data_IF_654509014527
#
_entry.id   IF_654509014527
#
_cell.length_a   1.000
_cell.length_b   1.000
_cell.length_c   1.000
_cell.angle_alpha   90.00
_cell.angle_beta   90.00
_cell.angle_gamma   90.00
#
_symmetry.space_group_name_H-M   'P 1'
#
loop_
_entity.id
_entity.type
_entity.pdbx_description
1 polymer ?
#
# COMPACT_ATOMS: atom_id res chain seq x y z
N UNK A 1 7.61 -21.71 30.97
CA UNK A 1 7.41 -22.28 28.68
C UNK A 1 6.86 -20.92 28.87
N UNK A 2 7.09 -20.40 27.96
CA UNK A 2 6.56 -18.64 27.37
C UNK A 2 5.15 -18.92 26.20
N UNK A 3 4.27 -18.42 27.36
CA UNK A 3 2.91 -18.28 26.87
C UNK A 3 3.24 -18.15 25.07
N UNK A 4 2.23 -18.99 24.06
CA UNK A 4 2.25 -18.99 23.19
C UNK A 4 1.87 -17.35 22.29
N UNK A 5 1.77 -16.44 21.89
CA UNK A 5 1.71 -15.27 21.10
C UNK A 5 0.32 -15.33 20.33
N UNK A 6 -0.57 -14.83 20.61
CA UNK A 6 -1.93 -14.95 19.74
C UNK A 6 -1.40 -14.42 18.20
N UNK A 7 -0.84 -14.86 16.69
CA UNK A 7 -1.09 -14.62 15.88
C UNK A 7 -1.67 -13.71 15.13
N UNK A 8 -3.26 -13.67 15.60
CA UNK A 8 -4.01 -13.06 14.45
C UNK A 8 -4.18 -11.48 15.43
N UNK A 9 -4.44 -10.27 14.33
CA UNK A 9 -3.83 -8.95 14.35
C UNK A 9 -5.07 -8.74 13.94
N UNK A 10 -6.81 -8.23 14.76
CA UNK A 10 -7.26 -7.74 14.28
C UNK A 10 -7.57 -6.05 14.63
N UNK A 11 -6.36 -5.48 14.31
CA UNK A 11 -6.36 -3.89 14.07
C UNK A 11 -6.38 -3.57 12.73
N UNK A 12 -7.38 -2.39 12.70
CA UNK A 12 -7.22 -1.63 11.54
C UNK A 12 -5.45 -0.93 10.78
N UNK A 13 -5.44 -1.84 9.44
CA UNK A 13 -4.36 -1.16 9.42
C UNK A 13 -2.86 -2.30 9.48
N UNK A 14 -3.23 -3.16 10.83
CA UNK A 14 -2.29 -4.09 10.72
C UNK A 14 -1.88 -5.02 9.65
N UNK A 15 -0.92 -5.03 9.13
CA UNK A 15 -0.53 -6.33 8.50
C UNK A 15 -0.97 -8.14 9.14
N UNK A 16 -1.83 -8.71 8.72
CA UNK A 16 -2.18 -10.18 9.25
C UNK A 16 -0.66 -10.93 9.01
N UNK A 17 -0.95 -12.22 9.87
CA UNK A 17 0.34 -13.19 9.36
C UNK A 17 0.18 -13.68 8.13
N UNK A 18 -0.79 -13.60 7.04
CA UNK A 18 -0.94 -13.96 6.06
C UNK A 18 -1.97 -12.95 5.42
N UNK A 19 -1.16 -12.53 4.06
CA UNK A 19 -2.44 -12.09 3.16
C UNK A 19 -3.30 -12.84 2.36
N UNK A 20 -4.08 -13.48 2.40
CA UNK A 20 -5.23 -14.00 2.19
C UNK A 20 -5.97 -14.09 0.23
N UNK A 21 -4.99 -15.22 -0.56
CA UNK A 21 -5.81 -14.97 -1.82
C UNK A 21 -5.41 -13.41 -2.17
N UNK A 22 -4.22 -13.36 -1.90
CA UNK A 22 -3.42 -11.91 -2.66
C UNK A 22 -2.02 -12.55 -3.78
N UNK A 23 -1.85 -13.86 -3.02
CA UNK A 23 -0.32 -13.89 -3.70
C UNK A 23 -0.20 -13.56 -5.34
N UNK A 24 -0.81 -14.05 -6.18
CA UNK A 24 -0.78 -13.47 -7.58
C UNK A 24 -0.27 -12.52 -8.15
N UNK A 25 -1.13 -11.22 -7.29
CA UNK A 25 -1.43 -9.64 -7.01
C UNK A 25 0.57 -9.08 -7.12
N UNK A 26 0.41 -9.77 -5.81
CA UNK A 26 2.15 -9.28 -5.23
C UNK A 26 3.41 -10.22 -6.39
N UNK A 27 2.38 -11.19 -6.60
CA UNK A 27 4.08 -11.71 -7.84
C UNK A 27 4.16 -11.09 -8.92
N UNK A 28 2.73 -10.63 -9.71
CA UNK A 28 2.71 -9.94 -10.61
C UNK A 28 3.59 -8.72 -10.54
N UNK A 29 3.17 -7.89 -9.22
CA UNK A 29 3.42 -6.70 -9.18
C UNK A 29 5.04 -6.71 -9.12
N UNK A 30 5.77 -7.90 -8.25
CA UNK A 30 7.27 -8.19 -7.97
C UNK A 30 7.71 -8.53 -9.29
N UNK A 31 7.38 -9.23 -10.61
CA UNK A 31 7.66 -9.28 -11.67
C UNK A 31 7.88 -7.56 -12.39
N UNK A 32 6.49 -7.56 -12.71
CA UNK A 32 6.64 -5.62 -13.09
C UNK A 32 7.88 -4.63 -12.46
N UNK A 33 7.75 -4.89 -11.45
CA UNK A 33 9.08 -4.08 -10.75
C UNK A 33 10.69 -4.71 -11.27
N UNK A 34 10.63 -5.83 -11.51
CA UNK A 34 11.79 -6.54 -12.22
C UNK A 34 12.01 -6.30 -13.36
N UNK A 35 10.67 -6.80 -14.42
CA UNK A 35 10.60 -5.73 -16.46
C UNK A 35 11.12 -4.36 -15.97
N UNK A 36 11.02 -3.84 -15.49
CA UNK A 36 11.41 -2.26 -15.52
C UNK A 36 10.44 -1.59 -15.61
N UNK A 37 10.85 0.20 -16.05
CA UNK A 37 9.88 0.80 -16.30
C UNK A 37 8.78 0.91 -17.81
N UNK A 38 7.44 1.31 -17.44
CA UNK A 38 6.91 0.41 -18.63
C UNK A 38 6.16 -0.67 -18.45
N UNK A 39 6.50 -1.23 -17.38
CA UNK A 39 5.23 -2.46 -17.23
C UNK A 39 4.14 -2.01 -16.47
N UNK A 40 2.81 -2.66 -17.02
CA UNK A 40 1.60 -2.45 -16.92
C UNK A 40 1.13 -2.19 -15.34
N UNK A 41 1.85 -3.45 -14.59
CA UNK A 41 1.24 -3.67 -13.20
C UNK A 41 2.01 -2.60 -12.30
N UNK A 42 3.00 -1.76 -12.50
CA UNK A 42 3.04 -0.75 -11.90
C UNK A 42 2.55 0.18 -11.05
N UNK A 43 1.58 0.13 -12.05
CA UNK A 43 0.47 1.30 -12.00
C UNK A 43 -1.21 0.41 -11.53
N UNK A 44 -1.45 0.71 -10.24
CA UNK A 44 -2.45 -0.17 -9.53
C UNK A 44 -3.47 0.67 -8.88
N UNK A 45 -4.87 0.27 -9.53
CA UNK A 45 -5.84 0.69 -8.99
C UNK A 45 -6.72 -0.73 -7.92
N UNK A 46 -6.73 -0.28 -6.82
CA UNK A 46 -7.54 -1.28 -5.59
C UNK A 46 -8.67 -0.90 -5.22
N UNK A 47 -9.77 -1.35 -5.65
CA UNK A 47 -11.16 -0.98 -4.92
C UNK A 47 -11.51 -2.41 -4.50
N UNK A 48 -12.56 -1.17 -3.07
CA UNK A 48 -13.26 -3.09 -2.20
C UNK A 48 -13.87 -1.55 -1.39
N UNK A 49 -15.23 -2.58 -0.89
CA UNK A 49 -15.75 -2.01 0.49
C UNK A 49 -14.88 -2.34 1.38
N UNK A 50 -15.14 -1.71 2.32
CA UNK A 50 -14.75 -1.40 3.63
C UNK A 50 -14.21 -3.16 4.33
N UNK A 51 -12.96 -2.98 5.03
CA UNK A 51 -12.54 -4.37 5.79
C UNK A 51 -12.53 -5.48 4.08
N UNK A 52 -12.21 -5.56 3.00
CA UNK A 52 -11.34 -6.15 2.39
C UNK A 52 -10.07 -6.47 2.34
N UNK A 53 -9.79 -5.70 2.96
CA UNK A 53 -7.80 -5.55 2.81
C UNK A 53 -7.24 -4.55 1.71
N UNK A 54 -7.46 -3.44 1.17
CA UNK A 54 -7.10 -2.52 0.76
C UNK A 54 -5.81 -1.92 1.57
N UNK A 55 -6.14 -1.22 2.63
CA UNK A 55 -4.66 -0.72 3.22
C UNK A 55 -3.54 -2.06 3.37
N UNK A 56 -3.81 -3.22 3.75
CA UNK A 56 -3.28 -4.24 3.90
C UNK A 56 -2.60 -5.06 2.19
N UNK A 57 -3.08 -4.57 1.63
CA UNK A 57 -2.78 -5.21 -0.03
C UNK A 57 -1.63 -3.96 -0.13
N UNK A 58 -2.29 -2.14 0.01
CA UNK A 58 -1.16 -1.68 -0.01
C UNK A 58 0.36 -1.48 0.55
N UNK A 59 0.18 -1.90 1.98
CA UNK A 59 1.47 -1.97 2.42
C UNK A 59 2.17 -3.40 2.33
N UNK A 60 1.86 -4.19 1.78
CA UNK A 60 2.10 -5.40 1.38
C UNK A 60 3.15 -4.94 0.02
N UNK A 61 2.59 -4.55 -1.12
CA UNK A 61 3.29 -4.11 -2.17
C UNK A 61 4.27 -2.78 -1.94
N UNK A 62 3.98 -1.77 -0.40
CA UNK A 62 5.25 -1.01 -0.17
C UNK A 62 6.32 -1.96 0.18
N UNK A 63 6.29 -2.90 1.30
CA UNK A 63 6.92 -4.21 1.72
C UNK A 63 7.77 -5.14 0.49
N UNK A 64 7.16 -5.31 -0.28
CA UNK A 64 7.82 -6.13 -1.66
C UNK A 64 8.61 -4.96 -2.51
N UNK A 65 8.05 -3.79 -2.74
CA UNK A 65 9.12 -3.09 -3.11
C UNK A 65 10.41 -2.52 -2.32
N UNK A 66 10.26 -2.26 -1.18
CA UNK A 66 11.64 -1.93 -0.35
C UNK A 66 12.43 -2.93 -0.28
N UNK A 67 12.03 -4.26 -0.68
CA UNK A 67 12.97 -5.08 -1.02
C UNK A 67 13.71 -4.96 -2.24
N UNK A 68 12.82 -4.64 -2.98
CA UNK A 68 13.32 -4.28 -3.90
C UNK A 68 14.29 -3.32 -4.48
N UNK A 69 14.66 -2.29 -3.15
CA UNK A 69 15.61 -1.07 -3.38
C UNK A 69 14.77 0.01 -3.50
N UNK A 70 13.08 -0.25 -3.67
CA UNK A 70 12.56 1.26 -4.13
C UNK A 70 12.32 1.97 -2.33
N UNK A 71 12.51 3.42 -2.92
CA UNK A 71 12.01 4.50 -2.05
C UNK A 71 10.30 4.38 -2.01
N UNK A 72 9.61 3.82 -0.61
CA UNK A 72 8.31 3.96 -0.78
C UNK A 72 7.62 5.01 0.29
N UNK A 73 6.66 5.70 -0.35
CA UNK A 73 6.05 6.35 0.11
C UNK A 73 4.76 6.16 0.12
N UNK A 74 3.69 5.91 1.76
CA UNK A 74 2.97 5.73 2.29
C UNK A 74 2.11 6.73 2.81
N UNK A 75 0.88 6.99 1.83
CA UNK A 75 -0.08 8.59 2.36
C UNK A 75 -1.30 8.46 2.26
N UNK A 76 -2.00 8.40 3.35
CA UNK A 76 -3.68 9.01 3.17
C UNK A 76 -3.87 10.07 2.21
N UNK A 77 -4.82 9.68 1.41
CA UNK A 77 -4.95 10.86 0.77
C UNK A 77 -5.90 11.89 0.99
N UNK A 78 -6.04 12.38 2.15
CA UNK A 78 -6.60 13.61 2.84
C UNK A 78 -5.88 14.72 2.20
N UNK A 79 -6.40 16.32 2.51
CA UNK A 79 -5.81 17.60 2.00
C UNK A 79 -4.66 17.31 2.45
N UNK A 80 -3.84 17.95 1.66
CA UNK A 80 -2.53 18.23 1.61
C UNK A 80 -1.73 16.75 1.49
N UNK A 81 -2.09 15.81 1.13
CA UNK A 81 -1.28 14.36 0.61
C UNK A 81 -0.08 15.23 -0.76
N UNK A 82 -0.10 15.80 -1.04
CA UNK A 82 1.32 16.34 -2.50
C UNK A 82 2.06 16.71 -1.10
N UNK A 83 2.14 17.83 -0.19
CA UNK A 83 2.97 18.13 0.99
C UNK A 83 3.51 17.34 1.30
N UNK A 84 2.77 16.10 1.84
CA UNK A 84 3.04 15.11 2.74
C UNK A 84 4.05 14.20 2.21
N UNK A 85 3.92 14.01 0.75
CA UNK A 85 5.14 13.00 -0.15
C UNK A 85 6.40 13.61 -0.50
N UNK A 86 5.80 15.56 -0.77
CA UNK A 86 7.58 16.53 -0.61
C UNK A 86 8.07 15.76 0.41
N UNK A 87 7.63 16.27 1.43
CA UNK A 87 7.98 16.02 2.65
C UNK A 87 8.64 15.17 3.33
N UNK A 88 8.29 13.90 2.89
CA UNK A 88 8.69 12.28 2.94
C UNK A 88 9.89 12.23 2.68
N UNK A 89 9.99 12.53 1.12
CA UNK A 89 11.05 12.35 0.01
C UNK A 89 12.45 13.13 0.74
N UNK A 90 12.11 14.42 1.09
CA UNK A 90 13.28 15.57 1.71
C UNK A 90 13.74 15.16 2.98
N UNK A 91 12.75 14.70 3.87
CA UNK A 91 13.70 13.38 4.47
C UNK A 91 14.22 12.74 4.54
N UNK A 92 13.79 11.99 3.18
CA UNK A 92 14.70 10.33 3.24
C UNK A 92 15.93 11.01 2.65
N UNK A 93 16.21 12.01 1.46
CA UNK A 93 17.75 12.73 1.57
C UNK A 93 17.82 13.28 2.89
N UNK A 94 17.67 13.65 3.46
CA UNK A 94 18.07 13.97 4.79
C UNK A 94 18.97 13.22 5.25
N UNK A 95 18.47 11.92 5.89
CA UNK A 95 18.59 10.63 6.72
C UNK A 95 20.06 10.17 5.78
N UNK A 96 19.74 10.46 4.40
CA UNK A 96 21.22 9.05 3.89
C UNK A 96 21.71 10.19 3.75
N UNK A 97 21.78 11.96 3.68
CA UNK A 97 23.06 12.34 3.69
C UNK A 97 23.74 12.59 5.57
N UNK A 98 23.21 12.64 6.38
CA UNK A 98 23.54 12.36 7.54
C UNK A 98 24.60 11.60 7.81
N UNK A 99 24.02 9.57 7.09
CA UNK A 99 24.89 8.72 7.26
C UNK A 99 25.98 8.50 6.75
N UNK A 100 26.22 9.34 5.88
CA UNK A 100 27.17 9.34 5.19
C UNK A 100 28.39 10.22 5.13
N UNK A 101 27.72 11.47 6.17
CA UNK A 101 28.91 12.62 6.34
C UNK A 101 28.47 13.68 7.71
N UNK A 102 28.99 12.70 8.97
CA UNK A 102 28.83 13.44 10.41
C UNK A 102 28.57 14.72 10.57
N UNK A 103 29.62 15.53 9.68
CA UNK A 103 30.42 16.99 9.54
C UNK A 103 30.16 18.07 9.12
N UNK A 104 28.76 18.25 8.55
CA UNK A 104 28.27 19.25 7.87
C UNK A 104 26.86 19.68 9.30
N UNK A 105 27.17 19.95 9.59
CA UNK A 105 26.41 20.78 11.29
C UNK A 105 26.42 21.95 10.56
N UNK A 106 25.88 22.90 9.90
CA UNK A 106 25.76 24.40 9.31
C UNK A 106 25.29 24.69 8.49
N UNK A 107 24.07 24.67 7.98
CA UNK A 107 23.35 26.09 6.82
C UNK A 107 22.08 25.98 7.25
N UNK A 108 21.60 26.90 8.24
CA UNK A 108 20.04 27.09 8.71
C UNK A 108 19.59 27.28 6.90
N UNK A 109 18.34 26.08 7.04
CA UNK A 109 17.58 26.70 5.83
C UNK A 109 16.54 27.33 6.47
N UNK A 110 16.45 28.73 5.73
CA UNK A 110 15.81 30.04 5.78
C UNK A 110 14.44 29.20 5.31
N UNK A 111 13.36 30.03 5.88
CA UNK A 111 11.83 29.71 5.37
C UNK A 111 11.92 30.11 4.18
N UNK A 112 11.33 29.16 3.12
CA UNK A 112 11.25 28.81 1.70
C UNK A 112 9.42 29.41 1.63
N UNK A 113 8.99 30.15 0.90
CA UNK A 113 7.53 30.75 0.82
C UNK A 113 6.93 29.34 -0.25
N UNK A 114 5.48 29.45 0.30
CA UNK A 114 4.81 28.42 0.06
C UNK A 114 4.23 28.44 -1.64
N UNK A 115 4.73 29.10 -2.62
CA UNK A 115 4.44 29.81 -4.10
C UNK A 115 4.78 28.90 -5.22
N UNK A 116 6.10 27.81 -4.66
CA UNK A 116 6.38 27.02 -6.19
C UNK A 116 6.69 25.48 -5.69
N UNK A 117 5.11 24.79 -5.01
CA UNK A 117 5.60 23.54 -4.46
C UNK A 117 5.24 22.20 -6.05
N UNK A 118 4.76 22.69 -6.91
CA UNK A 118 4.52 21.82 -7.65
C UNK A 118 6.06 21.36 -8.52
N UNK A 119 6.71 22.21 -8.66
CA UNK A 119 7.76 22.13 -9.44
C UNK A 119 8.77 21.30 -8.55
N UNK A 120 8.38 21.19 -7.23
CA UNK A 120 9.35 20.84 -5.94
C UNK A 120 8.95 19.27 -6.13
N UNK A 121 7.68 18.99 -6.18
CA UNK A 121 7.22 17.76 -5.91
C UNK A 121 7.85 16.97 -6.93
N UNK A 122 7.57 17.49 -8.28
CA UNK A 122 8.37 16.35 -9.66
C UNK A 122 9.86 16.49 -9.49
N UNK A 123 10.49 17.19 -9.05
CA UNK A 123 11.54 16.88 -8.67
C UNK A 123 12.34 16.08 -8.07
N UNK A 124 11.81 16.28 -6.51
CA UNK A 124 11.88 15.31 -5.69
C UNK A 124 11.30 13.93 -6.44
N UNK A 125 10.09 13.34 -6.76
CA UNK A 125 10.13 12.62 -7.25
C UNK A 125 11.25 12.19 -8.25
N UNK A 126 11.27 12.18 -9.11
CA UNK A 126 12.41 12.34 -10.24
C UNK A 126 13.71 11.63 -9.43
N UNK A 127 14.16 12.11 -8.42
CA UNK A 127 15.56 11.88 -7.65
C UNK A 127 15.18 10.58 -7.39
N UNK A 128 14.16 10.91 -6.29
CA UNK A 128 14.37 9.43 -5.51
C UNK A 128 14.25 8.31 -6.77
N UNK A 129 13.11 8.52 -7.91
CA UNK A 129 13.07 6.88 -8.80
C UNK A 129 14.47 6.85 -9.06
N UNK A 130 15.43 7.81 -9.72
CA UNK A 130 17.25 7.42 -9.90
C UNK A 130 17.87 6.93 -8.96
N UNK A 131 17.71 6.88 -7.41
CA UNK A 131 18.56 6.53 -6.28
C UNK A 131 17.87 4.77 -6.14
N UNK A 132 16.95 4.67 -6.82
CA UNK A 132 16.73 3.00 -7.03
C UNK A 132 15.22 2.37 -6.84
N UNK A 133 14.33 3.74 -7.16
CA UNK A 133 12.70 3.59 -7.81
C UNK A 133 12.01 4.24 -6.81
N UNK A 134 10.73 4.89 -7.14
CA UNK A 134 10.19 5.25 -6.41
C UNK A 134 8.58 4.43 -6.31
N UNK A 135 7.88 3.92 -5.14
CA UNK A 135 6.54 3.62 -5.13
C UNK A 135 6.02 4.90 -4.19
N UNK A 136 4.77 5.29 -5.04
CA UNK A 136 4.04 5.97 -3.92
C UNK A 136 2.55 5.04 -3.70
N UNK A 137 2.13 5.00 -2.64
CA UNK A 137 0.60 4.49 -2.20
C UNK A 137 0.01 5.85 -1.69
N UNK A 138 -1.45 5.56 -2.08
CA UNK A 138 -2.56 6.62 -1.70
C UNK A 138 -3.70 5.79 -1.06
N UNK A 139 -3.91 5.49 0.34
CA UNK A 139 -5.36 4.98 0.57
C UNK A 139 -6.47 6.13 0.88
N UNK A 140 -7.41 5.63 0.74
CA UNK A 140 -8.96 6.17 0.99
C UNK A 140 -8.81 7.34 -0.28
N UNK A 141 -8.87 7.01 -1.17
CA UNK A 141 -8.63 7.85 -2.38
C UNK A 141 -10.02 8.83 -2.27
N UNK A 142 -11.41 8.56 -1.66
CA UNK A 142 -12.40 9.40 -1.50
C UNK A 142 -12.40 10.25 -0.73
N UNK A 143 -11.25 10.36 -0.15
CA UNK A 143 -11.08 12.08 0.58
C UNK A 143 -10.31 12.86 -0.35
N UNK A 144 -9.44 12.60 -1.14
CA UNK A 144 -8.55 13.18 -1.86
C UNK A 144 -9.25 14.13 -2.24
N UNK A 145 -8.52 15.46 -2.55
CA UNK A 145 -8.72 16.91 -3.40
C UNK A 145 -8.59 16.11 -4.91
N UNK A 146 -9.27 17.34 -5.76
CA UNK A 146 -9.68 16.22 -6.96
C UNK A 146 -8.15 17.27 -7.93
N UNK A 147 -7.54 18.57 -7.20
CA UNK A 147 -6.60 19.03 -7.69
C UNK A 147 -5.40 18.45 -6.84
N UNK A 148 -5.06 18.36 -5.99
CA UNK A 148 -4.16 17.56 -5.84
C UNK A 148 -3.86 16.15 -6.58
N UNK A 149 -4.96 15.29 -6.75
CA UNK A 149 -5.03 14.35 -7.49
C UNK A 149 -4.28 14.60 -9.06
N UNK A 150 -4.67 15.99 -10.04
CA UNK A 150 -4.25 16.41 -11.00
C UNK A 150 -2.59 16.36 -10.71
N UNK A 151 -2.48 16.89 -9.49
CA UNK A 151 -0.96 17.29 -9.23
C UNK A 151 0.07 16.15 -9.60
N UNK A 152 -0.72 14.93 -8.55
CA UNK A 152 0.27 14.33 -8.76
C UNK A 152 0.29 13.28 -9.87
N UNK A 153 -0.79 13.27 -10.30
CA UNK A 153 -1.55 12.55 -11.73
C UNK A 153 -0.19 13.14 -12.80
N UNK A 154 -0.33 14.51 -12.88
CA UNK A 154 0.51 14.83 -14.14
C UNK A 154 2.18 14.80 -13.91
N UNK A 155 2.82 14.73 -12.41
CA UNK A 155 3.96 14.67 -12.15
C UNK A 155 4.45 13.21 -12.91
N UNK A 156 3.06 12.66 -12.25
CA UNK A 156 3.55 10.87 -12.46
C UNK A 156 3.54 10.34 -13.99
N UNK A 157 2.56 11.43 -14.84
CA UNK A 157 2.30 10.83 -15.99
C UNK A 157 3.83 11.49 -16.98
N UNK A 158 4.45 12.47 -16.00
CA UNK A 158 5.87 13.11 -16.71
C UNK A 158 6.51 11.95 -16.68
N UNK A 159 6.94 11.82 -15.19
CA UNK A 159 7.93 10.43 -15.06
C UNK A 159 8.00 9.46 -15.93
N UNK A 160 6.72 8.62 -16.01
CA UNK A 160 6.69 7.21 -16.88
C UNK A 160 7.25 7.84 -17.90
N UNK A 161 6.69 9.01 -18.59
CA UNK A 161 6.93 9.01 -20.07
C UNK A 161 8.83 9.70 -20.16
N UNK A 162 9.29 10.11 -18.94
CA UNK A 162 11.04 10.35 -18.93
C UNK A 162 11.72 8.80 -19.01
N UNK A 163 10.53 7.36 -18.71
CA UNK A 163 11.20 6.25 -18.02
C UNK A 163 11.95 5.85 -16.85
N UNK A 164 11.29 7.24 -15.91
CA UNK A 164 11.57 6.82 -14.69
C UNK A 164 11.33 5.77 -14.22
N UNK A 165 12.00 5.13 -13.14
CA UNK A 165 12.35 3.97 -12.35
C UNK A 165 10.94 4.15 -11.08
N UNK A 166 9.76 4.29 -11.74
CA UNK A 166 8.47 4.53 -10.81
C UNK A 166 6.90 3.31 -11.06
N UNK A 167 6.57 3.54 -9.42
CA UNK A 167 5.43 3.17 -9.91
C UNK A 167 4.44 3.40 -8.75
N UNK A 168 3.33 3.09 -9.06
CA UNK A 168 2.11 4.11 -8.36
C UNK A 168 0.63 3.05 -7.99
N UNK A 169 -0.02 2.79 -6.51
CA UNK A 169 -0.77 2.13 -6.34
C UNK A 169 -2.16 2.80 -5.85
N UNK A 170 -2.92 3.18 -5.52
CA UNK A 170 -4.17 3.57 -4.43
C UNK A 170 -5.17 2.52 -4.68
N UNK A 171 -5.99 2.82 -3.48
CA UNK A 171 -6.90 2.08 -3.11
C UNK A 171 -8.31 3.34 -2.64
N UNK A 172 -9.31 2.53 -2.80
CA UNK A 172 -10.85 3.32 -2.17
C UNK A 172 -11.69 2.63 -2.64
N UNK A 173 -12.95 3.41 -1.98
CA UNK A 173 -14.22 2.54 -2.58
C UNK A 173 -14.37 2.61 -4.13
N UNK A 174 -15.18 1.48 -4.23
CA UNK A 174 -15.35 1.44 -6.01
C UNK A 174 -15.61 2.81 -6.72
N UNK A 175 -16.73 3.20 -6.15
CA UNK A 175 -17.20 4.26 -6.92
C UNK A 175 -16.22 5.53 -7.04
N UNK A 176 -15.41 5.65 -5.97
CA UNK A 176 -14.13 6.83 -6.34
C UNK A 176 -12.86 6.45 -6.90
N UNK A 177 -12.58 5.25 -6.66
CA UNK A 177 -11.72 4.50 -7.62
C UNK A 177 -12.30 5.03 -9.07
N UNK A 178 -13.28 4.51 -9.91
CA UNK A 178 -13.86 4.85 -10.96
C UNK A 178 -13.88 6.05 -11.40
N UNK A 179 -14.33 7.34 -10.36
CA UNK A 179 -14.25 8.64 -10.59
C UNK A 179 -13.40 8.65 -10.72
N UNK A 180 -11.81 8.77 -10.41
CA UNK A 180 -10.55 9.04 -10.40
C UNK A 180 -10.41 8.82 -12.06
N UNK A 181 -10.59 7.70 -12.39
CA UNK A 181 -9.96 7.12 -13.69
C UNK A 181 -11.09 7.48 -14.55
N UNK A 182 -12.20 7.85 -14.80
CA UNK A 182 -13.14 9.24 -15.02
C UNK A 182 -12.51 10.90 -15.63
N UNK A 183 -11.49 11.03 -15.18
CA UNK A 183 -11.22 12.23 -14.81
C UNK A 183 -10.63 12.65 -16.40
N UNK A 184 -10.63 13.42 -17.28
CA UNK A 184 -9.94 13.95 -18.19
C UNK A 184 -8.66 13.84 -18.41
N UNK A 185 -8.11 14.39 -17.01
CA UNK A 185 -6.50 14.92 -16.65
C UNK A 185 -5.77 13.85 -17.10
N UNK A 186 -6.62 12.19 -15.65
CA UNK A 186 -5.71 11.34 -15.43
C UNK A 186 -6.11 9.91 -16.12
N UNK A 187 -6.22 10.09 -17.54
CA UNK A 187 -6.54 9.22 -18.70
C UNK A 187 -5.53 7.83 -18.69
N UNK A 188 -4.28 8.20 -17.94
CA UNK A 188 -3.18 7.81 -18.08
C UNK A 188 -3.75 6.27 -17.03
N UNK A 189 -4.38 6.77 -15.82
CA UNK A 189 -5.06 5.99 -14.90
C UNK A 189 -5.66 4.45 -15.61
N UNK A 190 -6.45 4.95 -16.37
CA UNK A 190 -7.44 3.80 -16.98
C UNK A 190 -6.62 2.66 -17.37
N UNK A 191 -5.34 2.75 -17.91
CA UNK A 191 -4.28 1.74 -18.17
C UNK A 191 -3.84 1.08 -17.02
N UNK A 192 -4.39 1.45 -15.39
CA UNK A 192 -3.91 0.69 -14.08
C UNK A 192 -4.74 0.06 -14.02
N UNK A 193 -3.75 -1.43 -13.76
CA UNK A 193 -4.43 -2.50 -13.51
C UNK A 193 -5.40 -2.47 -12.42
N UNK A 194 -6.73 -3.06 -12.18
CA UNK A 194 -7.69 -2.85 -11.38
C UNK A 194 -7.68 -4.50 -11.12
N UNK A 195 -7.91 -4.24 -9.46
CA UNK A 195 -7.32 -5.28 -8.28
C UNK A 195 -8.97 -4.87 -7.88
N UNK A 196 -9.95 -5.71 -8.05
CA UNK A 196 -11.24 -5.35 -7.05
C UNK A 196 -11.05 -6.61 -5.97
N UNK A 197 -11.19 -5.73 -4.75
CA UNK A 197 -11.00 -7.17 -3.53
C UNK A 197 -12.29 -6.77 -3.05
N UNK A 198 -13.00 -8.30 -2.99
CA UNK A 198 -14.11 -9.04 -2.57
C UNK A 198 -14.01 -9.83 -1.58
N UNK A 199 -14.68 -10.15 -1.23
CA UNK A 199 -14.72 -11.47 -0.06
C UNK A 199 -14.10 -12.37 -0.01
N UNK A 200 -13.46 -13.09 0.51
CA UNK A 200 -12.69 -14.25 0.14
C UNK A 200 -14.00 -15.41 0.71
N UNK A 201 -13.76 -16.22 -0.21
CA UNK A 201 -14.56 -17.63 0.31
C UNK A 201 -13.85 -18.53 1.35
N UNK A 202 -15.33 -19.54 1.11
CA UNK A 202 -15.44 -20.01 2.74
C UNK A 202 -14.01 -21.49 2.76
N UNK A 203 -13.58 -21.72 1.49
CA UNK A 203 -13.01 -22.19 1.53
C UNK A 203 -10.71 -21.59 2.08
N UNK A 204 -11.10 -20.59 1.28
CA UNK A 204 -9.84 -19.64 2.15
C UNK A 204 -9.68 -19.21 3.42
N UNK A 205 -11.17 -18.83 3.57
CA UNK A 205 -11.21 -18.50 5.36
C UNK A 205 -10.84 -19.69 5.74
N UNK A 206 -11.15 -20.66 5.95
CA UNK A 206 -11.22 -22.08 6.67
C UNK A 206 -9.83 -22.17 6.67
N UNK A 207 -9.07 -22.97 5.33
CA UNK A 207 -7.88 -22.85 5.11
C UNK A 207 -6.75 -22.08 5.89
N UNK A 208 -7.10 -20.62 5.75
CA UNK A 208 -6.49 -19.93 6.51
C UNK A 208 -6.12 -20.07 8.51
N UNK A 209 -7.33 -19.87 8.80
CA UNK A 209 -7.65 -20.16 10.02
C UNK A 209 -7.08 -21.00 10.87
N UNK A 210 -7.25 -22.64 10.07
CA UNK A 210 -6.36 -23.82 10.25
C UNK A 210 -5.12 -23.63 10.21
N UNK A 211 -4.27 -23.38 9.45
CA UNK A 211 -3.14 -22.94 9.14
C UNK A 211 -2.29 -22.19 9.91
N UNK A 212 -3.02 -20.58 10.00
CA UNK A 212 -2.87 -19.72 11.41
C UNK A 212 -2.45 -20.23 12.91
N UNK A 213 -3.44 -21.24 13.16
CA UNK A 213 -3.78 -21.78 14.35
C UNK A 213 -2.56 -22.98 14.43
N UNK A 214 -2.51 -23.52 13.87
CA UNK A 214 -1.53 -24.60 13.12
C UNK A 214 0.14 -24.36 13.38
N UNK A 215 0.45 -23.54 12.40
CA UNK A 215 1.76 -22.06 12.88
C UNK A 215 2.09 -22.13 13.94
N UNK A 216 1.23 -21.72 15.10
CA UNK A 216 1.17 -21.17 16.51
C UNK A 216 1.19 -22.15 17.67
N UNK A 217 0.98 -23.50 16.70
CA UNK A 217 0.94 -24.50 17.87
C UNK A 217 -0.27 -25.07 18.68
N UNK A 218 -1.74 -24.78 18.17
CA UNK A 218 -3.13 -24.78 17.98
C UNK A 218 -3.45 -25.76 16.98
N UNK A 219 -4.48 -26.40 17.50
CA UNK A 219 -5.13 -26.94 16.42
C UNK A 219 -6.96 -26.50 16.98
N UNK A 220 -7.44 -26.73 15.23
CA UNK A 220 -9.18 -25.89 15.24
C UNK A 220 -9.83 -27.44 14.56
N UNK A 221 -10.47 -27.83 15.33
CA UNK A 221 -11.38 -28.70 15.02
C UNK A 221 -12.41 -28.15 13.58
N UNK A 222 -12.79 -29.21 13.20
CA UNK A 222 -13.92 -29.15 11.70
C UNK A 222 -14.71 -28.25 12.11
N UNK A 223 -15.87 -28.57 13.31
CA UNK A 223 -16.32 -27.60 13.56
C UNK A 223 -16.91 -26.56 13.95
N UNK A 224 -15.35 -25.68 14.33
CA UNK A 224 -14.73 -24.88 14.89
C UNK A 224 -14.30 -23.92 13.80
N UNK A 225 -13.87 -24.71 12.96
CA UNK A 225 -13.52 -23.61 11.58
C UNK A 225 -14.51 -24.00 10.86
N UNK A 226 -15.54 -24.58 10.73
CA UNK A 226 -16.40 -24.16 9.85
C UNK A 226 -17.55 -22.87 10.45
N UNK A 227 -17.82 -22.80 11.94
CA UNK A 227 -18.47 -21.55 12.80
C UNK A 227 -17.86 -20.60 12.32
N UNK A 228 -16.10 -20.57 12.64
CA UNK A 228 -15.25 -19.07 12.57
C UNK A 228 -15.53 -18.52 11.08
N UNK A 229 -15.68 -19.77 9.95
CA UNK A 229 -15.56 -18.95 8.89
C UNK A 229 -16.71 -18.65 8.31
N UNK A 230 -18.10 -19.52 8.95
CA UNK A 230 -19.74 -18.43 8.50
C UNK A 230 -19.74 -17.09 9.66
N UNK A 231 -18.59 -16.70 10.58
CA UNK A 231 -18.58 -16.17 11.33
C UNK A 231 -17.70 -14.38 10.73
N UNK A 232 -17.05 -14.99 10.07
CA UNK A 232 -16.72 -14.10 9.37
C UNK A 232 -17.05 -13.42 8.10
N UNK A 233 -17.95 -14.28 7.90
CA UNK A 233 -18.45 -13.60 6.32
C UNK A 233 -17.60 -13.27 5.00
N UNK A 234 -16.63 -13.96 5.15
CA UNK A 234 -15.76 -13.68 4.06
C UNK A 234 -14.44 -12.14 4.02
N UNK A 235 -15.44 -11.59 5.37
CA UNK A 235 -14.51 -10.09 5.39
C UNK A 235 -12.68 -10.44 6.25
N UNK A 236 -11.92 -10.45 5.50
CA UNK A 236 -10.60 -10.24 5.84
C UNK A 236 -10.28 -9.73 7.61
N UNK A 237 -11.01 -8.93 7.95
CA UNK A 237 -10.75 -8.05 9.11
C UNK A 237 -11.71 -8.85 10.33
N UNK A 238 -12.42 -9.62 10.12
CA UNK A 238 -13.61 -10.23 10.29
C UNK A 238 -12.83 -11.78 10.69
N UNK A 239 -12.23 -12.46 9.69
CA UNK A 239 -11.09 -13.71 10.05
C UNK A 239 -10.53 -13.44 11.21
N UNK A 240 -9.62 -12.19 10.81
CA UNK A 240 -8.36 -11.87 12.16
C UNK A 240 -9.25 -11.72 13.36
N UNK A 241 -10.28 -11.43 13.40
CA UNK A 241 -11.31 -11.11 14.95
C UNK A 241 -12.01 -12.34 15.23
N UNK A 242 -12.64 -13.25 14.65
CA UNK A 242 -13.18 -14.62 15.21
C UNK A 242 -11.84 -15.09 15.69
N UNK A 243 -10.54 -15.36 15.24
CA UNK A 243 -9.51 -16.22 14.71
C UNK A 243 -8.67 -15.42 16.25
N UNK A 244 -8.36 -14.61 16.74
CA UNK A 244 -8.20 -13.50 17.75
C UNK A 244 -8.70 -14.41 19.14
N UNK A 245 -10.17 -14.12 18.97
CA UNK A 245 -10.85 -14.89 20.03
C UNK A 245 -11.08 -16.53 20.29
N UNK A 246 -10.90 -16.93 19.19
CA UNK A 246 -10.88 -18.40 18.99
C UNK A 246 -9.64 -18.50 19.75
N UNK A 247 -8.27 -18.49 19.37
CA UNK A 247 -7.39 -18.93 20.41
C UNK A 247 -7.04 -18.09 21.56
N UNK A 248 -7.95 -17.27 22.02
CA UNK A 248 -8.26 -16.96 23.82
C UNK A 248 -8.52 -18.58 24.09
N UNK A 249 -9.47 -19.07 23.80
CA UNK A 249 -10.69 -20.60 24.71
C UNK A 249 -9.61 -21.51 23.81
N UNK A 250 -9.06 -21.93 22.93
CA UNK A 250 -8.00 -22.80 22.00
C UNK A 250 -7.10 -23.37 23.57
#
# INVERSE_FOLDING_TARGET
>A
MSKAINPFKPTAGMNPPELIGRDAVLDDFAEALENGPGAPDRLMRISGVRGTGKTVLLNALGDLARKKGFEVVDVASNAGFCSRILEALQRNVRLESMSISPSILGVSLGSVEVSKSASHLGEAMYDAAKRGGLLITLDEIQDASTEEMRELGNEMQLLIRQGANVAFAFAGLPTSVDGVVVDDTLTFLQRAKHIELTRLSDFEVGGSLEDTMRRAGKELDEDAAELLTKASAGYPFMVQLVGYYAWQVA
#
